data_IF_494892281682
#
_entry.id   IF_494892281682
#
_cell.length_a   1.000
_cell.length_b   1.000
_cell.length_c   1.000
_cell.angle_alpha   90.00
_cell.angle_beta   90.00
_cell.angle_gamma   90.00
#
_symmetry.space_group_name_H-M   'P 1'
#
loop_
_entity.id
_entity.type
_entity.pdbx_description
1 polymer ?
#
# COMPACT_ATOMS: atom_id res chain seq x y z
N UNK A 1 14.63 -2.14 87.83
CA UNK A 1 15.11 -3.12 86.67
C UNK A 1 14.70 -2.53 85.78
N UNK A 2 15.91 -1.75 84.85
CA UNK A 2 15.92 -0.93 83.96
C UNK A 2 16.80 -1.73 82.89
N UNK A 3 16.80 -2.34 81.78
CA UNK A 3 17.62 -2.59 81.14
C UNK A 3 17.38 -2.03 79.15
N UNK A 4 18.52 -1.53 79.11
CA UNK A 4 18.33 -1.03 77.79
C UNK A 4 19.30 -1.38 76.60
N UNK A 5 18.52 -2.09 75.38
CA UNK A 5 19.37 -2.86 74.63
C UNK A 5 20.61 -2.02 73.41
N UNK A 6 21.58 -2.21 73.79
CA UNK A 6 22.76 -1.44 72.79
C UNK A 6 22.63 -1.89 71.30
N UNK A 7 22.26 -0.33 70.54
CA UNK A 7 22.22 -0.55 69.41
C UNK A 7 22.73 0.05 68.63
N UNK A 8 24.46 -0.07 68.82
CA UNK A 8 25.74 -0.08 67.92
C UNK A 8 26.49 -1.52 66.97
N UNK A 9 25.55 -2.11 66.23
CA UNK A 9 26.65 -2.72 65.09
C UNK A 9 25.39 -3.00 63.92
N UNK A 10 24.48 -2.12 63.49
CA UNK A 10 23.82 -2.29 62.34
C UNK A 10 24.44 -1.15 61.53
N UNK A 11 24.86 -0.12 61.61
CA UNK A 11 25.25 0.95 60.85
C UNK A 11 26.20 0.73 59.76
N UNK A 12 27.19 -0.39 59.62
CA UNK A 12 27.76 -0.64 58.67
C UNK A 12 26.87 -1.72 57.22
N UNK A 13 26.27 -2.56 57.88
CA UNK A 13 25.13 -3.24 57.54
C UNK A 13 24.48 -2.49 56.57
N UNK A 14 23.32 -1.42 57.13
CA UNK A 14 22.46 -0.96 56.35
C UNK A 14 23.22 0.62 55.06
N UNK A 15 24.45 0.40 55.50
CA UNK A 15 24.80 1.46 54.60
C UNK A 15 25.31 0.58 53.19
N UNK A 16 25.79 -1.00 53.45
CA UNK A 16 25.98 -1.89 52.17
C UNK A 16 24.72 -2.03 51.48
N UNK A 17 23.65 -2.10 52.33
CA UNK A 17 22.51 -2.61 51.52
C UNK A 17 21.82 -1.55 50.79
N UNK A 18 22.52 -0.50 51.26
CA UNK A 18 22.17 1.48 50.57
C UNK A 18 22.75 1.28 49.04
N UNK A 19 23.97 1.00 49.14
CA UNK A 19 24.80 0.66 47.98
C UNK A 19 24.51 -0.25 47.20
N UNK A 20 24.23 -0.93 47.37
CA UNK A 20 23.33 -2.08 46.44
C UNK A 20 22.05 -1.90 46.10
N UNK A 21 21.18 -1.40 46.66
CA UNK A 21 19.95 -0.51 46.06
C UNK A 21 19.77 0.13 45.50
N UNK A 22 21.19 1.09 45.45
CA UNK A 22 21.60 1.90 45.19
C UNK A 22 22.19 1.60 43.50
N UNK A 23 22.84 0.71 43.51
CA UNK A 23 23.29 0.15 42.01
C UNK A 23 22.16 -0.62 41.58
N UNK A 24 21.07 -1.68 41.90
CA UNK A 24 20.58 -2.13 41.40
C UNK A 24 19.15 -0.91 40.84
N UNK A 25 18.86 -0.17 41.79
CA UNK A 25 18.21 1.20 41.25
C UNK A 25 18.50 1.97 39.81
N UNK A 26 20.07 2.58 40.07
CA UNK A 26 20.68 2.73 38.33
C UNK A 26 20.86 1.64 37.48
N UNK A 27 20.24 0.81 37.15
CA UNK A 27 20.67 -0.20 36.80
C UNK A 27 19.46 -0.80 35.94
N UNK A 28 18.58 -0.57 36.84
CA UNK A 28 16.95 -0.69 36.57
C UNK A 28 16.41 0.74 35.75
N UNK A 29 16.95 1.94 36.15
CA UNK A 29 16.66 3.11 35.11
C UNK A 29 17.69 2.74 34.22
N UNK A 30 18.76 2.66 34.18
CA UNK A 30 19.48 2.89 32.55
C UNK A 30 18.69 1.62 31.48
N UNK A 31 18.54 0.57 32.49
CA UNK A 31 18.04 -0.70 31.37
C UNK A 31 16.77 0.09 30.75
N UNK A 32 15.72 0.72 31.97
CA UNK A 32 14.54 1.36 31.47
C UNK A 32 14.69 2.28 30.10
N UNK A 33 15.82 3.30 30.24
CA UNK A 33 15.99 4.25 29.33
C UNK A 33 16.70 3.85 27.76
N UNK A 34 17.09 2.18 27.85
CA UNK A 34 17.78 1.89 26.97
C UNK A 34 16.61 0.94 26.05
N UNK A 35 15.68 0.33 27.16
CA UNK A 35 14.56 -0.08 26.41
C UNK A 35 13.68 0.76 25.25
N UNK A 36 12.92 1.58 26.70
CA UNK A 36 12.72 2.74 25.68
C UNK A 36 13.08 3.81 24.42
N UNK A 37 14.38 3.76 24.43
CA UNK A 37 15.36 4.19 23.31
C UNK A 37 15.67 3.14 22.19
N UNK A 38 15.19 2.19 21.86
CA UNK A 38 14.87 0.86 21.40
C UNK A 38 13.51 1.26 20.68
N UNK A 39 12.48 1.27 21.16
CA UNK A 39 10.76 1.34 21.24
C UNK A 39 10.77 2.62 20.38
N UNK A 40 11.69 3.76 20.71
CA UNK A 40 11.41 4.73 19.69
C UNK A 40 11.92 5.09 18.22
N UNK A 41 12.71 3.92 18.09
CA UNK A 41 14.00 3.44 16.71
C UNK A 41 12.54 2.98 15.84
N UNK A 42 12.19 1.66 16.80
CA UNK A 42 11.16 0.89 16.29
C UNK A 42 9.67 1.99 15.16
N UNK A 43 9.22 2.74 16.63
CA UNK A 43 8.22 3.72 15.73
C UNK A 43 8.57 4.19 14.82
N UNK A 44 10.02 5.04 14.35
CA UNK A 44 10.45 5.91 13.35
C UNK A 44 10.47 4.54 12.02
N UNK A 45 10.72 3.50 12.31
CA UNK A 45 11.12 3.31 11.22
C UNK A 45 9.82 2.30 10.26
N UNK A 46 8.23 2.37 11.32
CA UNK A 46 7.12 2.33 11.22
C UNK A 46 6.46 3.30 10.85
N UNK A 47 6.83 4.23 11.19
CA UNK A 47 5.65 5.86 10.85
C UNK A 47 6.55 5.69 8.92
N UNK A 48 7.73 5.71 8.76
CA UNK A 48 8.73 5.83 8.02
C UNK A 48 7.58 5.02 6.65
N UNK A 49 7.66 3.41 7.25
CA UNK A 49 6.89 2.68 6.27
C UNK A 49 5.38 3.11 5.87
N UNK A 50 5.00 3.69 7.04
CA UNK A 50 3.57 3.88 6.79
C UNK A 50 3.07 5.38 5.84
N UNK A 51 4.11 5.81 6.07
CA UNK A 51 4.17 6.95 4.71
C UNK A 51 4.41 6.75 3.42
N UNK A 52 5.50 5.55 3.46
CA UNK A 52 5.71 4.90 2.37
C UNK A 52 4.26 4.31 1.63
N UNK A 53 3.77 3.54 2.06
CA UNK A 53 2.30 2.74 2.16
C UNK A 53 1.51 3.85 1.68
N UNK A 54 1.51 5.29 2.39
CA UNK A 54 0.36 6.01 1.91
C UNK A 54 0.88 6.90 0.81
N UNK A 55 1.86 7.13 -0.22
CA UNK A 55 2.28 7.67 -1.25
C UNK A 55 2.19 6.48 -2.21
N UNK A 56 2.57 5.44 -1.46
CA UNK A 56 2.85 4.15 -2.95
C UNK A 56 0.71 4.41 -3.06
N UNK A 57 -0.20 4.41 -2.31
CA UNK A 57 -1.51 3.96 -2.69
C UNK A 57 -2.38 5.61 -3.24
N UNK A 58 -1.93 6.29 -3.06
CA UNK A 58 -2.14 7.35 -4.00
C UNK A 58 -1.91 7.23 -5.68
N UNK A 59 -0.70 6.80 -4.95
CA UNK A 59 0.45 6.78 -6.76
C UNK A 59 -0.74 5.93 -7.56
N UNK A 60 -1.08 4.99 -6.68
CA UNK A 60 -1.63 4.12 -7.71
C UNK A 60 -2.99 4.04 -7.79
N UNK A 61 -3.76 4.93 -7.26
CA UNK A 61 -5.20 5.33 -7.09
C UNK A 61 -5.03 6.28 -8.55
N UNK A 62 -4.08 7.32 -8.67
CA UNK A 62 -3.97 8.07 -10.04
C UNK A 62 -3.99 7.49 -10.89
N UNK A 63 -2.70 5.97 -11.31
CA UNK A 63 -3.01 5.53 -12.29
C UNK A 63 -4.43 4.77 -12.56
N UNK A 64 -4.71 3.77 -11.87
CA UNK A 64 -6.04 3.37 -12.21
C UNK A 64 -6.74 3.70 -11.95
N UNK A 65 -7.16 4.96 -11.73
CA UNK A 65 -7.72 6.45 -12.76
C UNK A 65 -7.66 6.22 -14.39
N UNK A 66 -6.58 6.42 -14.51
CA UNK A 66 -6.33 6.82 -15.71
C UNK A 66 -6.20 5.63 -16.56
N UNK A 67 -6.11 4.66 -16.28
CA UNK A 67 -6.34 2.56 -16.74
C UNK A 67 -6.94 2.84 -17.78
N UNK A 68 -8.44 3.44 -17.71
CA UNK A 68 -9.96 3.48 -17.74
C UNK A 68 -10.22 4.74 -18.53
N UNK A 69 -9.43 5.55 -18.50
CA UNK A 69 -10.19 6.88 -18.99
C UNK A 69 -10.02 6.68 -20.30
N UNK A 70 -10.93 7.25 -21.31
CA UNK A 70 -10.82 7.48 -22.34
C UNK A 70 -9.78 8.49 -22.81
N UNK A 71 -9.71 8.39 -24.05
CA UNK A 71 -9.10 9.70 -24.86
C UNK A 71 -9.74 10.98 -24.91
N UNK A 72 -9.07 12.05 -25.04
CA UNK A 72 -9.80 13.20 -25.17
C UNK A 72 -10.59 13.35 -26.29
N UNK A 73 -11.17 12.54 -27.09
CA UNK A 73 -12.13 12.70 -27.82
C UNK A 73 -13.47 11.60 -27.97
N UNK A 74 -13.62 11.20 -26.19
CA UNK A 74 -14.13 9.84 -25.58
C UNK A 74 -14.27 8.79 -26.59
N UNK A 75 -13.00 8.43 -27.41
CA UNK A 75 -12.89 7.17 -27.60
C UNK A 75 -11.92 6.24 -26.43
N UNK A 76 -12.42 4.89 -26.50
CA UNK A 76 -11.30 3.66 -25.64
C UNK A 76 -9.55 4.21 -25.63
N UNK A 77 -9.05 4.68 -25.11
CA UNK A 77 -7.59 4.21 -25.57
C UNK A 77 -7.14 2.76 -25.73
N UNK A 78 -5.98 2.61 -26.65
CA UNK A 78 -5.78 1.39 -27.16
C UNK A 78 -4.24 1.74 -26.64
N UNK A 79 -3.72 2.46 -26.41
CA UNK A 79 -2.08 2.65 -25.82
C UNK A 79 -1.91 1.99 -24.37
N UNK A 80 -0.79 1.05 -24.25
CA UNK A 80 -0.81 0.17 -23.56
C UNK A 80 -0.17 1.32 -22.02
N UNK A 81 -0.18 0.83 -20.99
CA UNK A 81 0.19 2.11 -20.05
C UNK A 81 1.33 2.07 -19.59
N UNK A 82 2.00 2.81 -19.66
CA UNK A 82 3.48 3.22 -19.49
C UNK A 82 3.82 3.23 -17.90
N UNK A 83 4.90 2.85 -17.69
CA UNK A 83 5.25 3.58 -15.93
C UNK A 83 5.49 4.77 -15.91
N UNK A 84 5.09 5.01 -14.92
CA UNK A 84 5.18 6.01 -14.19
C UNK A 84 5.82 6.72 -12.75
N UNK A 85 6.07 7.59 -12.82
CA UNK A 85 7.14 7.87 -11.46
C UNK A 85 5.86 9.11 -10.80
N UNK A 86 5.15 9.24 -9.40
CA UNK A 86 5.06 10.23 -8.44
C UNK A 86 5.76 10.33 -7.73
N UNK A 87 5.56 12.06 -7.99
CA UNK A 87 6.74 12.38 -6.56
C UNK A 87 5.67 12.77 -5.57
N UNK A 88 5.94 13.01 -4.41
CA UNK A 88 5.02 12.98 -3.24
C UNK A 88 5.76 13.43 -2.54
N UNK A 89 5.28 14.48 -1.66
CA UNK A 89 5.68 15.93 -0.37
C UNK A 89 4.75 15.74 0.60
N UNK A 90 5.29 14.91 1.73
CA UNK A 90 3.95 14.80 2.41
C UNK A 90 4.02 15.91 3.78
N UNK A 91 5.12 16.57 3.70
CA UNK A 91 5.17 17.83 4.51
C UNK A 91 4.75 19.23 3.82
N UNK A 92 5.15 19.00 3.01
CA UNK A 92 4.70 20.10 1.70
C UNK A 92 5.44 21.53 1.65
N UNK A 93 6.49 20.93 1.96
CA UNK A 93 7.93 21.49 1.89
C UNK A 93 8.83 22.05 0.82
N UNK A 94 8.41 22.07 -0.15
CA UNK A 94 8.63 21.59 -1.55
C UNK A 94 9.66 21.07 -2.06
N UNK A 95 10.37 20.30 -1.10
CA UNK A 95 11.19 18.51 -1.45
C UNK A 95 10.31 17.88 -1.51
N UNK A 96 10.72 17.29 -2.23
CA UNK A 96 10.18 15.44 -2.42
C UNK A 96 10.36 14.70 -1.78
N UNK A 97 9.76 14.05 -0.64
CA UNK A 97 9.80 13.32 0.28
C UNK A 97 10.14 11.91 0.04
N UNK A 98 9.38 11.69 -1.16
CA UNK A 98 9.15 10.24 -1.32
C UNK A 98 8.89 9.86 -3.00
N UNK A 99 9.59 9.46 -3.77
CA UNK A 99 9.77 8.73 -5.21
C UNK A 99 9.33 7.22 -5.44
N UNK A 100 8.27 7.43 -5.54
CA UNK A 100 7.20 5.90 -6.54
C UNK A 100 7.01 6.00 -7.93
N UNK A 101 8.30 4.68 -7.84
CA UNK A 101 8.14 4.45 -9.41
C UNK A 101 7.31 2.99 -9.58
N UNK A 102 6.49 3.40 -10.46
CA UNK A 102 5.16 2.31 -11.10
C UNK A 102 5.81 1.79 -12.35
N UNK A 103 5.59 0.42 -12.07
CA UNK A 103 5.76 0.13 -13.41
C UNK A 103 4.37 -0.29 -14.13
N UNK A 104 4.80 -0.42 -15.61
CA UNK A 104 3.89 -0.37 -16.09
C UNK A 104 2.83 -1.55 -15.81
N UNK A 105 1.24 -0.95 -15.58
CA UNK A 105 0.25 -1.75 -15.52
C UNK A 105 0.28 -3.21 -16.25
N UNK A 106 0.10 -4.54 -15.92
CA UNK A 106 0.44 -6.21 -16.58
C UNK A 106 -1.22 -6.50 -16.94
N UNK A 107 -2.07 -6.65 -17.60
CA UNK A 107 -2.72 -6.83 -17.73
C UNK A 107 -2.89 -8.23 -17.77
N UNK A 108 -3.03 -9.36 -16.32
CA UNK A 108 -2.57 -10.89 -15.94
C UNK A 108 -3.49 -11.77 -15.86
N UNK A 109 -5.30 -10.84 -16.39
CA UNK A 109 -6.41 -11.81 -16.91
C UNK A 109 -6.95 -10.97 -17.60
N UNK A 110 -7.86 -11.30 -18.38
CA UNK A 110 -9.48 -10.89 -19.18
C UNK A 110 -10.10 -12.35 -19.66
N UNK A 111 -11.48 -12.60 -19.57
CA UNK A 111 -12.64 -13.41 -19.50
C UNK A 111 -13.36 -12.33 -20.41
N UNK A 112 -14.23 -12.48 -21.49
CA UNK A 112 -15.13 -12.39 -22.62
C UNK A 112 -16.14 -12.06 -21.35
N UNK A 113 -17.02 -11.42 -20.84
CA UNK A 113 -18.41 -11.37 -20.44
C UNK A 113 -19.26 -11.76 -21.22
N UNK A 114 -20.22 -12.96 -20.79
CA UNK A 114 -21.01 -13.17 -21.21
C UNK A 114 -22.59 -12.91 -21.00
N UNK A 115 -23.36 -12.53 -21.87
CA UNK A 115 -24.91 -12.38 -22.06
C UNK A 115 -25.44 -13.45 -21.14
N UNK A 116 -25.58 -14.02 -20.00
CA UNK A 116 -26.34 -14.99 -20.19
C UNK A 116 -27.71 -14.45 -20.45
N UNK A 117 -28.01 -15.19 -21.74
CA UNK A 117 -29.47 -15.01 -22.39
C UNK A 117 -30.59 -14.88 -21.36
N UNK A 118 -31.31 -13.32 -21.65
CA UNK A 118 -32.05 -13.00 -20.47
C UNK A 118 -31.54 -12.14 -19.07
N UNK A 119 -30.15 -11.90 -19.21
CA UNK A 119 -29.99 -11.16 -17.79
C UNK A 119 -28.76 -10.54 -17.55
N UNK A 120 -29.10 -9.47 -17.44
CA UNK A 120 -27.76 -8.33 -16.76
C UNK A 120 -26.43 -8.57 -17.26
N UNK A 121 -25.30 -7.41 -17.69
CA UNK A 121 -24.24 -7.26 -17.76
C UNK A 121 -23.70 -7.39 -16.06
N UNK A 122 -22.60 -8.14 -15.82
CA UNK A 122 -22.33 -7.53 -14.35
C UNK A 122 -21.01 -7.22 -14.96
N UNK A 123 -21.13 -5.55 -14.77
CA UNK A 123 -19.93 -4.65 -14.20
C UNK A 123 -19.04 -5.56 -13.17
N UNK A 124 -17.72 -4.86 -13.17
CA UNK A 124 -16.77 -5.22 -12.26
C UNK A 124 -17.20 -4.86 -10.59
N UNK A 125 -17.89 -3.44 -10.47
CA UNK A 125 -18.64 -3.37 -9.45
C UNK A 125 -19.64 -4.38 -9.14
N UNK A 126 -19.99 -5.12 -9.39
CA UNK A 126 -21.11 -6.09 -9.48
C UNK A 126 -22.71 -5.29 -9.41
N UNK A 127 -22.36 -4.41 -9.89
CA UNK A 127 -23.46 -3.57 -10.24
C UNK A 127 -23.95 -3.99 -12.05
N UNK A 128 -25.05 -4.92 -11.59
CA UNK A 128 -25.93 -5.25 -13.08
C UNK A 128 -26.32 -4.12 -13.72
N UNK A 129 -26.12 -3.92 -14.73
CA UNK A 129 -26.42 -3.12 -15.28
C UNK A 129 -27.57 -3.80 -16.35
N UNK A 130 -28.92 -3.35 -16.24
CA UNK A 130 -29.55 -4.44 -17.35
C UNK A 130 -29.63 -3.84 -18.37
N UNK A 131 -29.41 -4.38 -19.01
CA UNK A 131 -29.45 -4.68 -20.59
C UNK A 131 -31.18 -4.91 -21.09
N UNK A 132 -31.73 -4.10 -21.09
CA UNK A 132 -33.12 -3.93 -21.45
C UNK A 132 -33.01 -4.20 -23.15
N UNK A 133 -32.44 -5.52 -23.92
CA UNK A 133 -33.05 -5.84 -24.44
C UNK A 133 -34.13 -6.78 -24.58
N UNK A 134 -34.85 -6.73 -23.94
CA UNK A 134 -36.91 -7.32 -23.73
C UNK A 134 -37.52 -6.54 -25.19
N UNK A 135 -37.20 -7.12 -26.17
CA UNK A 135 -38.20 -6.65 -27.22
C UNK A 135 -37.44 -5.88 -28.39
N UNK A 136 -36.32 -5.43 -28.60
CA UNK A 136 -35.80 -4.67 -30.10
C UNK A 136 -34.75 -5.46 -30.41
N UNK A 137 -35.24 -6.11 -31.44
CA UNK A 137 -34.45 -7.03 -32.24
C UNK A 137 -32.59 -6.72 -32.58
N UNK A 138 -32.19 -5.85 -31.72
CA UNK A 138 -30.63 -5.48 -31.75
C UNK A 138 -29.66 -6.16 -31.17
N UNK A 139 -29.55 -7.65 -31.90
CA UNK A 139 -29.02 -8.67 -31.25
C UNK A 139 -27.61 -8.66 -30.62
N UNK A 140 -27.01 -7.63 -30.67
CA UNK A 140 -25.36 -7.71 -30.53
C UNK A 140 -25.02 -6.44 -29.61
N UNK A 141 -24.70 -6.85 -28.18
CA UNK A 141 -24.33 -5.75 -27.46
C UNK A 141 -22.46 -5.73 -28.19
N UNK A 142 -21.55 -5.20 -27.91
CA UNK A 142 -20.25 -4.95 -28.10
C UNK A 142 -19.91 -6.47 -27.58
N UNK A 143 -18.94 -6.98 -28.06
CA UNK A 143 -18.14 -7.91 -27.25
C UNK A 143 -17.32 -7.18 -26.05
N UNK A 144 -17.68 -7.45 -24.72
CA UNK A 144 -17.06 -6.69 -23.37
C UNK A 144 -16.26 -8.04 -23.00
N UNK A 145 -15.07 -7.25 -21.85
CA UNK A 145 -14.01 -8.16 -21.33
C UNK A 145 -13.92 -8.06 -20.03
N UNK A 146 -14.39 -8.37 -19.19
CA UNK A 146 -13.84 -8.54 -17.64
C UNK A 146 -12.19 -8.87 -17.48
N UNK A 147 -11.53 -7.74 -17.62
CA UNK A 147 -9.97 -7.63 -17.15
C UNK A 147 -9.35 -7.31 -15.94
N UNK A 148 -8.43 -8.19 -15.41
CA UNK A 148 -7.87 -7.70 -13.91
C UNK A 148 -6.49 -7.34 -14.67
N UNK A 149 -6.00 -6.54 -14.15
CA UNK A 149 -4.58 -5.61 -13.57
C UNK A 149 -3.86 -5.89 -12.37
N UNK A 150 -2.69 -5.73 -13.00
CA UNK A 150 -1.97 -5.97 -12.11
C UNK A 150 -0.86 -4.73 -11.95
N UNK A 151 -0.80 -3.53 -11.14
CA UNK A 151 -0.22 -2.86 -11.03
C UNK A 151 1.12 -2.78 -9.60
N UNK A 152 2.33 -2.36 -9.51
CA UNK A 152 3.48 -2.62 -8.78
C UNK A 152 3.97 -1.81 -8.85
N UNK A 153 4.34 -0.65 -7.66
CA UNK A 153 5.03 0.11 -7.28
C UNK A 153 6.08 0.20 -5.99
N UNK A 154 7.23 0.29 -6.54
CA UNK A 154 8.48 0.90 -5.78
C UNK A 154 8.69 1.97 -5.66
N UNK A 155 8.91 2.46 -3.79
CA UNK A 155 8.86 3.73 -2.98
C UNK A 155 10.46 3.85 -2.85
N UNK A 156 10.76 4.67 -3.46
CA UNK A 156 12.10 5.53 -2.75
C UNK A 156 12.60 6.68 -2.10
N UNK A 157 13.02 6.79 -1.14
CA UNK A 157 13.32 7.58 -0.14
C UNK A 157 13.98 9.34 -0.88
N UNK A 158 13.96 10.39 -0.41
CA UNK A 158 14.37 11.24 -0.97
C UNK A 158 16.38 10.81 -1.36
N UNK A 159 17.10 10.24 -0.53
CA UNK A 159 18.35 9.50 -0.68
C UNK A 159 18.41 8.59 -1.86
N UNK A 160 17.05 7.79 -2.28
CA UNK A 160 17.36 6.93 -3.08
C UNK A 160 17.19 5.08 -2.87
N UNK A 161 16.87 5.30 -1.53
CA UNK A 161 16.83 4.12 -1.03
C UNK A 161 15.57 3.84 -1.21
N UNK A 162 15.30 2.15 -1.57
CA UNK A 162 13.99 1.79 -1.69
C UNK A 162 13.41 1.08 -0.30
N UNK A 163 12.39 1.96 -0.04
CA UNK A 163 11.81 1.32 1.34
C UNK A 163 10.73 0.23 1.42
N UNK A 164 9.94 0.15 0.57
CA UNK A 164 8.68 -0.65 0.55
C UNK A 164 8.03 -1.22 -0.93
N UNK A 165 7.73 -1.77 -1.99
CA UNK A 165 6.95 -2.12 -2.64
C UNK A 165 5.64 -2.52 -2.46
N UNK A 166 4.64 -1.90 -3.45
CA UNK A 166 2.78 -2.25 -3.26
C UNK A 166 2.88 -2.98 -4.29
N UNK A 167 1.76 -3.90 -4.07
CA UNK A 167 1.22 -4.25 -5.77
C UNK A 167 -0.35 -4.36 -5.44
N UNK A 168 -0.99 -3.84 -6.17
CA UNK A 168 -2.71 -3.94 -6.43
C UNK A 168 -3.59 -4.36 -7.38
N UNK A 169 -4.02 -5.18 -6.84
CA UNK A 169 -5.05 -6.03 -8.54
C UNK A 169 -6.10 -4.59 -8.61
N UNK A 170 -6.29 -4.31 -10.15
CA UNK A 170 -7.31 -3.59 -10.22
C UNK A 170 -8.29 -4.41 -11.73
N UNK A 171 -9.68 -3.97 -11.13
CA UNK A 171 -10.26 -4.81 -12.13
C UNK A 171 -11.28 -3.49 -13.26
N UNK A 172 -11.00 -4.13 -14.86
CA UNK A 172 -11.22 -3.11 -15.84
C UNK A 172 -12.34 -3.86 -16.72
N UNK A 173 -13.38 -3.12 -16.77
CA UNK A 173 -14.30 -3.63 -17.81
C UNK A 173 -13.78 -3.13 -19.65
N UNK A 174 -13.04 -3.46 -20.38
CA UNK A 174 -12.72 -3.59 -21.40
C UNK A 174 -13.51 -4.66 -22.78
N UNK A 175 -13.55 -3.30 -24.04
CA UNK A 175 -14.46 -3.53 -25.19
C UNK A 175 -13.55 -4.24 -25.99
N UNK A 176 -13.80 -5.22 -27.03
CA UNK A 176 -12.89 -6.12 -27.72
C UNK A 176 -11.26 -5.17 -28.24
N UNK A 177 -11.61 -3.92 -28.90
CA UNK A 177 -10.41 -3.67 -29.45
C UNK A 177 -9.68 -3.02 -28.06
N UNK A 178 -9.91 -2.83 -26.94
CA UNK A 178 -9.52 -2.79 -25.86
C UNK A 178 -8.45 -3.91 -25.68
N UNK A 179 -9.90 -4.67 -25.57
CA UNK A 179 -8.94 -6.88 -25.06
C UNK A 179 -7.64 -6.63 -25.87
N UNK A 180 -8.10 -6.39 -27.24
CA UNK A 180 -6.54 -7.10 -28.45
C UNK A 180 -5.81 -5.87 -28.53
N UNK A 181 -5.88 -4.88 -28.03
CA UNK A 181 -4.66 -4.02 -28.06
C UNK A 181 -3.91 -4.20 -26.62
N UNK A 182 -4.47 -4.70 -25.88
CA UNK A 182 -3.83 -4.65 -24.43
C UNK A 182 -3.93 -5.73 -23.12
N UNK A 183 -4.89 -6.58 -23.77
CA UNK A 183 -4.78 -8.01 -22.90
C UNK A 183 -4.27 -9.51 -23.93
N UNK A 184 -4.66 -9.05 -25.03
CA UNK A 184 -4.54 -10.42 -26.28
C UNK A 184 -3.14 -9.95 -26.94
N UNK A 185 -2.25 -9.19 -26.46
CA UNK A 185 -0.90 -9.11 -26.75
C UNK A 185 0.02 -10.34 -25.84
N UNK A 186 0.42 -11.44 -26.45
CA UNK A 186 1.53 -12.29 -26.03
C UNK A 186 2.43 -11.60 -25.15
N UNK A 187 2.26 -11.91 -23.80
CA UNK A 187 2.48 -11.44 -22.91
C UNK A 187 3.97 -10.94 -23.11
N UNK A 188 4.47 -9.98 -22.05
CA UNK A 188 6.21 -9.17 -22.02
C UNK A 188 7.42 -10.56 -22.34
N UNK A 189 8.11 -10.21 -23.51
CA UNK A 189 8.68 -11.22 -24.06
C UNK A 189 10.17 -11.07 -22.28
N UNK A 190 10.44 -11.97 -22.09
CA UNK A 190 11.32 -12.13 -21.11
C UNK A 190 12.68 -11.08 -21.01
#
# INVERSE_FOLDING_TARGET
MTRAPATRRQQGAALLIGMIMLLLITLTVTAAFNLSSSDLKSVGNLQTRNEAVAAANRAIEEVASSLLAPGSDGTPSLTPPQGTVSLVDINNDGTYDYTVSIAPPVCVRATKAVDSGGGTVTGPSGITGGASSSGSGLSTLPDQYNSVWDISTTVTDAAGTPITAVRQGVRALLNKAQFDALCNTTGPTP
#
